data_IF_705050772009
#
_entry.id   IF_705050772009
#
_cell.length_a   1.000
_cell.length_b   1.000
_cell.length_c   1.000
_cell.angle_alpha   90.00
_cell.angle_beta   90.00
_cell.angle_gamma   90.00
#
_symmetry.space_group_name_H-M   'P 1'
#
loop_
_entity.id
_entity.type
_entity.pdbx_description
1 polymer ?
#
# COMPACT_ATOMS: atom_id res chain seq x y z
N UNK A 1 -17.35 -24.56 30.00
CA UNK A 1 -17.06 -24.87 28.77
C UNK A 1 -16.54 -25.63 28.58
N UNK A 2 -15.67 -26.75 28.04
CA UNK A 2 -14.98 -28.07 27.83
C UNK A 2 -14.79 -27.55 26.39
N UNK A 3 -13.84 -27.31 26.12
CA UNK A 3 -12.61 -27.68 24.54
C UNK A 3 -12.08 -28.74 24.22
N UNK A 4 -12.47 -29.57 23.64
CA UNK A 4 -11.88 -30.40 23.26
C UNK A 4 -10.75 -29.85 21.94
N UNK A 5 -9.72 -29.95 22.85
CA UNK A 5 -8.54 -29.67 21.39
C UNK A 5 -8.17 -30.81 20.43
N UNK A 6 -8.66 -30.86 19.24
CA UNK A 6 -8.83 -31.74 18.44
C UNK A 6 -7.04 -32.12 18.12
N UNK A 7 -6.16 -31.69 19.01
CA UNK A 7 -4.88 -32.11 18.75
C UNK A 7 -4.50 -33.58 19.63
N UNK A 8 -5.59 -34.09 20.23
CA UNK A 8 -4.90 -35.36 20.91
C UNK A 8 -5.47 -36.49 20.08
N UNK A 9 -5.85 -36.64 18.70
CA UNK A 9 -6.19 -37.51 17.58
C UNK A 9 -4.15 -37.80 17.50
N UNK A 10 -4.03 -38.96 17.62
CA UNK A 10 -2.73 -39.44 16.95
C UNK A 10 -3.05 -39.75 15.06
N UNK A 11 -4.22 -40.10 14.61
CA UNK A 11 -4.57 -40.13 13.68
C UNK A 11 -4.60 -38.82 12.45
N UNK A 12 -3.59 -38.98 11.82
CA UNK A 12 -3.86 -37.91 10.33
C UNK A 12 -5.06 -37.53 10.08
N UNK A 13 -5.89 -36.15 10.07
CA UNK A 13 -7.08 -36.25 9.44
C UNK A 13 -6.88 -35.28 7.84
N UNK A 14 -7.84 -36.21 7.34
CA UNK A 14 -8.08 -35.43 5.86
C UNK A 14 -8.42 -34.03 5.95
N UNK A 15 -7.82 -33.07 5.41
CA UNK A 15 -8.45 -31.53 5.03
C UNK A 15 -9.06 -31.78 3.86
N UNK A 16 -8.72 -32.67 2.93
CA UNK A 16 -10.07 -32.65 1.94
C UNK A 16 -11.42 -33.23 1.85
N UNK A 17 -12.33 -32.95 1.36
CA UNK A 17 -13.80 -33.30 1.08
C UNK A 17 -13.77 -34.81 0.87
N UNK A 18 -14.58 -35.87 1.69
CA UNK A 18 -14.11 -37.33 1.63
C UNK A 18 -14.64 -37.64 0.50
N UNK A 19 -13.79 -38.50 -0.07
CA UNK A 19 -13.52 -38.98 -2.07
C UNK A 19 -12.77 -38.12 -2.85
N UNK A 20 -12.50 -37.11 -2.49
CA UNK A 20 -11.11 -36.27 -2.72
C UNK A 20 -10.12 -36.84 -2.28
N UNK A 21 -9.04 -36.41 -3.15
CA UNK A 21 -7.61 -36.60 -3.00
C UNK A 21 -6.93 -35.24 -3.54
N UNK A 22 -5.78 -35.14 -2.75
CA UNK A 22 -5.23 -33.77 -2.95
C UNK A 22 -4.15 -34.27 -4.08
N UNK A 23 -4.01 -35.31 -4.60
CA UNK A 23 -3.27 -35.84 -6.12
C UNK A 23 -4.12 -35.55 -7.88
N UNK A 24 -5.54 -35.42 -7.13
CA UNK A 24 -6.40 -35.05 -8.27
C UNK A 24 -6.61 -33.61 -8.12
N UNK A 25 -6.02 -32.79 -7.45
CA UNK A 25 -5.82 -31.63 -7.60
C UNK A 25 -5.39 -30.97 -8.81
N UNK A 26 -5.94 -30.41 -10.27
CA UNK A 26 -4.72 -29.60 -11.48
C UNK A 26 -5.08 -28.15 -10.70
N UNK A 27 -3.62 -27.44 -10.00
CA UNK A 27 -3.96 -26.13 -10.04
C UNK A 27 -4.03 -25.57 -10.49
N UNK A 28 -5.10 -24.46 -11.12
CA UNK A 28 -5.23 -23.20 -12.70
C UNK A 28 -4.18 -22.52 -12.40
N UNK A 29 -3.96 -22.18 -13.53
CA UNK A 29 -2.74 -20.76 -13.43
C UNK A 29 -3.84 -19.50 -13.02
N UNK A 30 -3.41 -18.81 -11.96
CA UNK A 30 -4.49 -16.97 -11.36
C UNK A 30 -3.29 -16.64 -12.70
N UNK A 31 -4.29 -15.90 -13.35
CA UNK A 31 -3.57 -14.73 -14.24
C UNK A 31 -3.04 -13.19 -12.89
N UNK A 32 -1.75 -13.40 -12.81
CA UNK A 32 -1.64 -11.94 -11.98
C UNK A 32 -2.35 -10.80 -12.26
N UNK A 33 -3.37 -10.39 -11.75
CA UNK A 33 -3.59 -9.43 -11.53
C UNK A 33 -4.82 -8.50 -12.51
N UNK A 34 -5.38 -6.97 -12.12
CA UNK A 34 -6.09 -6.15 -12.78
C UNK A 34 -5.14 -5.29 -13.13
N UNK A 35 -4.98 -4.56 -14.07
CA UNK A 35 -4.23 -3.64 -14.28
C UNK A 35 -4.48 -2.51 -13.58
N UNK A 36 -3.62 -1.77 -12.74
CA UNK A 36 -4.05 -0.77 -12.08
C UNK A 36 -4.84 0.86 -12.92
N UNK A 37 -5.90 0.87 -11.93
CA UNK A 37 -6.94 1.84 -13.06
C UNK A 37 -6.19 3.66 -12.91
N UNK A 38 -6.33 4.22 -13.95
CA UNK A 38 -5.35 5.74 -14.05
C UNK A 38 -5.47 6.43 -12.77
N UNK A 39 -7.17 6.09 -12.28
CA UNK A 39 -7.61 7.02 -11.21
C UNK A 39 -7.12 6.53 -9.99
N UNK A 40 -6.07 5.06 -9.71
CA UNK A 40 -5.35 5.19 -8.59
C UNK A 40 -3.83 5.60 -8.63
N UNK A 41 -3.38 5.81 -10.05
CA UNK A 41 -2.26 6.08 -10.21
C UNK A 41 -2.31 7.68 -9.37
N UNK A 42 -3.13 8.28 -10.26
CA UNK A 42 -3.74 10.29 -9.77
C UNK A 42 -3.63 10.00 -8.34
N UNK A 43 -3.98 8.98 -7.44
CA UNK A 43 -4.57 9.48 -6.05
C UNK A 43 -3.18 8.88 -5.27
N UNK A 44 -2.23 8.11 -6.04
CA UNK A 44 -0.83 7.86 -5.17
C UNK A 44 -0.17 8.83 -5.69
N UNK A 45 0.25 9.35 -6.75
CA UNK A 45 0.96 10.57 -6.94
C UNK A 45 0.48 11.64 -5.82
N UNK A 46 -0.76 11.92 -6.07
CA UNK A 46 -1.19 13.18 -4.64
C UNK A 46 -0.71 12.45 -3.22
N UNK A 47 -1.16 11.21 -3.16
CA UNK A 47 -0.75 11.03 -1.73
C UNK A 47 0.82 11.16 -1.33
N UNK A 48 1.74 10.82 -2.56
CA UNK A 48 3.64 10.92 -2.23
C UNK A 48 3.42 12.14 -2.24
N UNK A 49 2.74 12.89 -2.89
CA UNK A 49 3.74 14.59 -2.50
C UNK A 49 3.02 14.75 -1.41
N UNK A 50 1.93 14.89 -1.37
CA UNK A 50 1.54 15.37 0.54
C UNK A 50 2.04 14.75 1.63
N UNK A 51 2.62 13.45 1.60
CA UNK A 51 3.29 13.06 2.61
C UNK A 51 4.79 13.41 2.52
N UNK A 52 5.85 13.64 1.46
CA UNK A 52 6.96 13.25 1.11
C UNK A 52 7.43 14.45 -0.05
N UNK A 53 6.08 15.49 0.17
CA UNK A 53 6.38 16.20 -0.73
C UNK A 53 6.97 16.28 -2.03
N UNK A 54 7.55 17.56 -2.68
CA UNK A 54 7.37 17.41 -4.84
C UNK A 54 8.58 17.00 -5.08
N UNK A 55 9.80 16.75 -4.18
CA UNK A 55 10.73 15.03 -4.68
C UNK A 55 10.44 14.56 -4.03
N UNK A 56 9.80 13.63 -3.64
CA UNK A 56 9.74 11.92 -3.12
C UNK A 56 10.19 11.50 -4.16
N UNK A 57 10.09 11.71 -5.45
CA UNK A 57 11.07 10.99 -6.80
C UNK A 57 12.08 10.66 -6.90
N UNK A 58 12.73 11.44 -5.35
CA UNK A 58 14.40 11.28 -5.44
C UNK A 58 14.78 10.48 -4.18
N UNK A 59 13.90 10.05 -2.97
CA UNK A 59 13.48 9.09 -2.05
C UNK A 59 14.03 7.58 -3.06
N UNK A 60 15.11 6.51 -2.46
CA UNK A 60 15.14 5.27 -3.12
C UNK A 60 14.15 4.45 -2.87
N UNK A 61 13.73 4.64 -1.40
CA UNK A 61 12.47 4.39 -0.61
C UNK A 61 11.03 3.82 -1.37
N UNK A 62 10.79 5.03 -1.94
CA UNK A 62 9.99 4.97 -2.56
C UNK A 62 9.92 4.40 -4.43
N UNK A 63 10.92 3.88 -4.86
CA UNK A 63 11.50 3.47 -5.74
C UNK A 63 10.31 2.31 -6.26
N UNK A 64 9.47 1.63 -5.77
CA UNK A 64 8.87 1.06 -6.25
C UNK A 64 7.54 2.22 -6.91
N UNK A 65 7.18 2.88 -6.31
CA UNK A 65 6.26 3.64 -6.62
C UNK A 65 6.09 4.53 -8.33
N UNK A 66 7.53 4.86 -8.38
CA UNK A 66 8.27 5.57 -9.74
C UNK A 66 8.21 4.67 -10.67
N UNK A 67 8.87 3.24 -10.32
CA UNK A 67 8.80 1.99 -11.29
C UNK A 67 7.03 1.84 -12.11
N UNK A 68 6.27 1.76 -11.00
CA UNK A 68 4.40 1.73 -11.16
C UNK A 68 3.85 2.90 -11.85
N UNK A 69 4.30 4.04 -11.77
CA UNK A 69 4.12 5.21 -12.51
C UNK A 69 4.33 5.33 -13.77
N UNK A 70 6.18 5.18 -14.08
CA UNK A 70 6.85 5.06 -15.27
C UNK A 70 5.32 3.91 -16.56
N UNK A 71 5.51 2.40 -15.90
CA UNK A 71 5.12 1.53 -16.45
C UNK A 71 3.78 1.76 -17.10
N UNK A 72 3.33 2.51 -16.34
CA UNK A 72 1.68 2.82 -17.02
C UNK A 72 1.31 4.36 -17.39
N UNK A 73 2.74 5.14 -17.35
CA UNK A 73 2.27 6.26 -18.40
C UNK A 73 2.74 6.22 -20.17
N UNK A 74 1.68 5.69 -20.60
CA UNK A 74 1.57 6.85 -22.28
C UNK A 74 0.07 6.61 -22.69
N UNK A 75 -0.51 7.62 -23.13
CA UNK A 75 -0.11 8.97 -23.37
C UNK A 75 -1.03 9.78 -22.62
N UNK A 76 -0.44 11.41 -22.21
CA UNK A 76 -1.02 12.68 -22.81
C UNK A 76 -2.43 13.15 -21.13
N UNK A 77 -2.33 13.82 -20.60
CA UNK A 77 -2.93 15.20 -21.15
C UNK A 77 -2.16 16.07 -19.76
N UNK A 78 -1.70 17.14 -20.20
CA UNK A 78 -1.47 18.69 -19.39
C UNK A 78 -2.42 19.21 -19.76
N UNK A 79 -3.30 19.37 -18.61
CA UNK A 79 -4.21 20.38 -18.54
C UNK A 79 -4.29 21.06 -17.02
N UNK A 80 -3.62 21.95 -17.56
CA UNK A 80 -3.60 23.24 -16.37
C UNK A 80 -4.80 23.71 -15.43
N UNK A 81 -5.07 24.25 -14.28
CA UNK A 81 -5.60 25.11 -13.93
C UNK A 81 -7.00 24.41 -13.13
N UNK A 82 -7.09 24.13 -11.94
CA UNK A 82 -8.20 25.16 -10.99
C UNK A 82 -7.84 24.69 -9.76
N UNK A 83 -7.41 26.36 -9.18
CA UNK A 83 -7.05 26.55 -7.64
C UNK A 83 -8.32 26.58 -7.55
N UNK A 84 -9.10 26.15 -7.39
CA UNK A 84 -10.17 26.07 -6.85
C UNK A 84 -10.45 26.25 -4.96
N UNK A 85 -10.34 27.73 -4.81
CA UNK A 85 -10.65 28.31 -3.29
C UNK A 85 -11.92 27.51 -2.65
N UNK A 86 -11.52 26.74 -1.91
CA UNK A 86 -12.11 25.62 -1.01
C UNK A 86 -11.75 26.14 0.61
N UNK A 87 -13.13 27.33 1.00
CA UNK A 87 -13.16 27.94 2.36
C UNK A 87 -12.39 26.62 3.42
N UNK A 88 -11.61 27.09 4.47
CA UNK A 88 -11.15 26.50 5.36
C UNK A 88 -12.23 26.27 6.28
N UNK A 89 -13.56 24.89 6.21
CA UNK A 89 -13.90 24.75 7.33
C UNK A 89 -13.41 23.42 7.61
N UNK A 90 -13.07 23.66 8.98
CA UNK A 90 -12.83 22.88 10.43
C UNK A 90 -12.01 21.23 10.03
N UNK A 91 -10.79 21.95 9.91
CA UNK A 91 -9.58 20.68 10.43
C UNK A 91 -9.70 20.31 11.80
N UNK A 92 -10.82 19.43 12.65
CA UNK A 92 -10.97 18.45 13.46
C UNK A 92 -9.40 18.45 14.27
N UNK A 93 -8.47 18.80 14.73
CA UNK A 93 -7.37 19.12 15.60
C UNK A 93 -7.34 17.26 16.48
N UNK A 94 -6.65 16.48 15.74
CA UNK A 94 -6.56 15.12 16.82
C UNK A 94 -5.52 14.37 16.13
N UNK A 95 -4.21 14.92 15.93
CA UNK A 95 -2.75 14.21 16.27
C UNK A 95 -1.95 14.58 16.52
N UNK A 96 -2.01 14.20 18.26
CA UNK A 96 -1.02 14.33 18.94
C UNK A 96 0.27 14.67 18.91
N UNK A 97 1.13 15.89 19.24
CA UNK A 97 2.51 16.27 19.07
C UNK A 97 3.19 14.69 19.05
N UNK A 98 4.20 15.39 17.77
CA UNK A 98 5.70 14.41 17.76
C UNK A 98 6.50 15.76 18.91
N UNK A 99 7.24 15.12 19.55
CA UNK A 99 8.37 15.81 20.13
C UNK A 99 9.23 16.16 19.18
N UNK A 100 9.87 17.51 19.36
CA UNK A 100 11.09 17.74 18.44
C UNK A 100 12.32 16.88 18.98
N UNK A 101 13.25 15.76 18.30
CA UNK A 101 14.28 16.15 19.13
C UNK A 101 15.23 16.63 17.80
N UNK A 102 15.37 18.12 18.69
CA UNK A 102 16.48 19.30 18.00
C UNK A 102 17.69 18.31 19.34
N UNK A 103 18.55 17.90 18.79
CA UNK A 103 20.08 17.45 19.18
C UNK A 103 20.72 18.24 17.47
N UNK A 104 21.83 18.91 17.75
CA UNK A 104 22.76 19.94 18.20
C UNK A 104 23.94 19.14 17.86
N UNK A 105 24.34 19.26 16.89
CA UNK A 105 25.88 18.99 16.62
C UNK A 105 26.37 20.10 16.02
N UNK A 106 26.90 20.88 17.13
CA UNK A 106 28.14 22.26 16.49
C UNK A 106 28.92 21.83 15.71
N UNK A 107 29.17 22.15 15.08
CA UNK A 107 30.84 22.46 14.04
C UNK A 107 31.64 23.52 15.30
N UNK A 108 32.35 22.30 15.72
CA UNK A 108 34.13 22.94 16.42
C UNK A 108 35.32 22.18 15.30
N UNK A 109 35.53 23.43 14.86
CA UNK A 109 37.19 23.80 14.06
C UNK A 109 37.38 22.66 13.00
#
# INVERSE_FOLDING_TARGET
PNYLSDMQTKNAKSVVKKGKSISSMEPGIVSLGNPVKPAKLKDIARLLTKHYGDQWENREELGFFKDLLNENQIPALQAEENIGDGSPEDVDECCSERPVIEEGLELII
#
